data_IF_155739222111
#
_entry.id   IF_155739222111
#
_cell.length_a   1.000
_cell.length_b   1.000
_cell.length_c   1.000
_cell.angle_alpha   90.00
_cell.angle_beta   90.00
_cell.angle_gamma   90.00
#
_symmetry.space_group_name_H-M   'P 1'
#
loop_
_entity.id
_entity.type
_entity.pdbx_description
1 polymer ?
#
# COMPACT_ATOMS: atom_id res chain seq x y z
N UNK A 1 23.71 14.26 43.32
CA UNK A 1 21.96 14.54 42.99
C UNK A 1 22.07 14.96 41.21
N UNK A 2 21.72 13.80 40.78
CA UNK A 2 21.15 13.44 39.36
C UNK A 2 19.87 13.91 39.14
N UNK A 3 19.64 14.79 38.36
CA UNK A 3 18.69 15.22 37.52
C UNK A 3 18.45 14.34 36.30
N UNK A 4 17.23 13.46 36.79
CA UNK A 4 16.94 12.82 36.06
C UNK A 4 15.63 13.86 34.65
N UNK A 5 15.93 13.92 33.53
CA UNK A 5 15.52 14.58 32.29
C UNK A 5 14.16 13.82 32.24
N UNK A 6 13.47 14.55 31.84
CA UNK A 6 12.19 13.94 32.20
C UNK A 6 11.92 13.53 30.34
N UNK A 7 11.45 11.93 29.76
CA UNK A 7 12.00 11.81 28.52
C UNK A 7 10.33 11.92 28.03
N UNK A 8 10.01 13.02 27.74
CA UNK A 8 8.52 13.62 26.74
C UNK A 8 8.10 12.03 26.27
N UNK A 9 7.79 11.25 26.17
CA UNK A 9 6.60 10.23 25.25
C UNK A 9 6.44 11.13 23.98
N UNK A 10 6.59 10.71 22.84
CA UNK A 10 6.02 11.30 21.42
C UNK A 10 4.31 11.57 21.84
N UNK A 11 3.41 12.35 21.78
CA UNK A 11 2.13 12.41 22.05
C UNK A 11 1.45 12.26 20.99
N UNK A 12 1.01 11.26 20.08
CA UNK A 12 0.63 10.95 18.91
C UNK A 12 -0.65 11.51 19.04
N UNK A 13 -1.66 12.56 19.42
CA UNK A 13 -2.89 13.41 19.00
C UNK A 13 -3.35 12.96 17.63
N UNK A 14 -3.62 12.03 17.20
CA UNK A 14 -3.95 11.85 15.68
C UNK A 14 -5.51 11.97 16.03
N UNK A 15 -5.40 13.24 14.96
CA UNK A 15 -6.62 13.60 14.56
C UNK A 15 -7.52 12.47 13.83
N UNK A 16 -9.27 12.72 14.36
CA UNK A 16 -9.96 11.47 13.73
C UNK A 16 -10.11 11.80 11.92
N UNK A 17 -10.22 12.90 11.96
CA UNK A 17 -10.08 13.13 10.28
C UNK A 17 -8.66 12.52 9.81
N UNK A 18 -8.03 12.78 10.02
CA UNK A 18 -5.90 11.78 9.81
C UNK A 18 -6.07 10.51 9.87
N UNK A 19 -7.20 10.40 10.84
CA UNK A 19 -7.34 8.62 10.96
C UNK A 19 -7.89 7.80 9.82
N UNK A 20 -9.28 8.95 9.45
CA UNK A 20 -10.05 8.28 8.64
C UNK A 20 -9.43 8.51 7.16
N UNK A 21 -8.83 9.73 7.19
CA UNK A 21 -7.87 9.39 5.64
C UNK A 21 -7.39 8.39 5.50
N UNK A 22 -6.19 8.10 6.66
CA UNK A 22 -4.93 6.95 6.45
C UNK A 22 -5.77 5.50 6.36
N UNK A 23 -7.37 5.33 6.83
CA UNK A 23 -7.87 4.14 7.18
C UNK A 23 -8.19 4.26 5.11
N UNK A 24 -8.56 5.35 4.67
CA UNK A 24 -9.11 5.28 3.10
C UNK A 24 -7.95 4.91 2.40
N UNK A 25 -7.25 5.48 2.92
CA UNK A 25 -6.36 5.73 1.59
C UNK A 25 -5.38 3.97 1.81
N UNK A 26 -5.69 3.09 2.94
CA UNK A 26 -4.85 2.20 3.54
C UNK A 26 -6.16 0.63 2.76
N UNK A 27 -7.61 1.06 2.79
CA UNK A 27 -8.07 0.40 2.19
C UNK A 27 -7.84 0.25 0.59
N UNK A 28 -7.88 1.55 -0.10
CA UNK A 28 -7.62 1.28 -1.66
C UNK A 28 -6.28 0.87 -1.64
N UNK A 29 -5.25 1.01 -0.77
CA UNK A 29 -3.82 -0.08 -1.35
C UNK A 29 -4.46 -1.28 -1.10
N UNK A 30 -5.13 -2.08 0.00
CA UNK A 30 -5.60 -3.62 0.06
C UNK A 30 -6.47 -3.86 -1.35
N UNK A 31 -6.93 -2.88 -1.99
CA UNK A 31 -7.77 -3.49 -2.89
C UNK A 31 -7.15 -3.41 -4.64
N UNK A 32 -6.04 -2.49 -4.27
CA UNK A 32 -5.19 -2.65 -5.20
C UNK A 32 -4.07 -3.95 -5.43
N UNK A 33 -3.44 -4.41 -4.26
CA UNK A 33 -2.81 -5.63 -3.74
C UNK A 33 -3.65 -6.58 -4.12
N UNK A 34 -5.17 -6.88 -4.08
CA UNK A 34 -6.18 -8.00 -4.15
C UNK A 34 -6.13 -7.85 -5.79
N UNK A 35 -6.33 -6.72 -6.58
CA UNK A 35 -6.27 -6.88 -8.21
C UNK A 35 -5.05 -7.06 -8.24
N UNK A 36 -4.02 -6.90 -7.74
CA UNK A 36 -2.64 -7.24 -8.84
C UNK A 36 -2.65 -9.31 -8.40
N UNK A 37 -3.28 -9.29 -7.02
CA UNK A 37 -3.11 -10.91 -6.94
C UNK A 37 -4.34 -11.63 -7.42
N UNK A 38 -5.05 -11.08 -8.06
CA UNK A 38 -6.41 -11.78 -8.90
C UNK A 38 -6.19 -11.83 -10.51
N UNK A 39 -4.77 -10.88 -10.65
CA UNK A 39 -4.77 -11.09 -12.26
C UNK A 39 -3.94 -12.20 -12.43
N UNK A 40 -4.76 -13.54 -12.77
CA UNK A 40 -4.33 -14.77 -13.36
C UNK A 40 -3.15 -14.68 -14.25
N UNK A 41 -3.68 -13.86 -15.42
CA UNK A 41 -2.23 -13.76 -16.20
C UNK A 41 -1.01 -13.09 -15.99
N UNK A 42 -0.92 -13.15 -14.47
CA UNK A 42 0.56 -12.62 -13.77
C UNK A 42 0.60 -13.55 -12.98
N UNK A 43 0.30 -14.68 -12.82
CA UNK A 43 0.91 -15.82 -11.80
C UNK A 43 1.05 -16.86 -12.60
N UNK A 44 2.16 -17.41 -11.77
CA UNK A 44 2.39 -19.06 -12.36
C UNK A 44 1.48 -19.81 -12.27
N UNK A 45 1.15 -20.95 -12.66
CA UNK A 45 0.31 -21.61 -12.25
C UNK A 45 0.96 -22.66 -10.95
N UNK A 46 0.48 -22.98 -10.53
CA UNK A 46 1.22 -23.31 -8.55
C UNK A 46 2.70 -24.02 -9.27
N UNK A 47 3.71 -24.04 -8.49
CA UNK A 47 5.22 -24.33 -8.69
C UNK A 47 6.01 -23.37 -9.51
N UNK A 48 5.10 -22.47 -10.48
CA UNK A 48 6.48 -21.99 -11.30
C UNK A 48 7.11 -20.66 -11.12
N UNK A 49 8.15 -19.61 -11.58
CA UNK A 49 8.88 -18.76 -10.99
C UNK A 49 7.87 -17.36 -10.57
N UNK A 50 8.23 -16.72 -9.30
CA UNK A 50 7.79 -16.13 -9.12
C UNK A 50 8.01 -14.82 -10.24
N UNK A 51 7.00 -13.72 -10.20
CA UNK A 51 7.29 -12.86 -11.11
C UNK A 51 8.39 -11.88 -10.58
N UNK A 52 9.51 -11.24 -11.11
CA UNK A 52 10.66 -10.35 -11.18
C UNK A 52 9.49 -8.81 -10.69
N UNK A 53 10.71 -8.28 -9.78
CA UNK A 53 10.15 -7.15 -9.27
C UNK A 53 9.33 -6.01 -10.28
N UNK A 54 10.22 -5.79 -11.27
CA UNK A 54 10.15 -5.16 -12.93
C UNK A 54 8.90 -5.36 -13.52
N UNK A 55 8.66 -6.49 -13.59
CA UNK A 55 7.40 -7.15 -14.33
C UNK A 55 6.20 -6.65 -13.27
N UNK A 56 6.13 -7.10 -12.24
CA UNK A 56 5.45 -6.42 -11.24
C UNK A 56 4.87 -5.03 -11.40
N UNK A 57 6.00 -4.27 -11.41
CA UNK A 57 6.11 -2.88 -11.70
C UNK A 57 4.98 -2.41 -12.66
N UNK A 58 5.30 -2.81 -14.19
CA UNK A 58 4.53 -2.97 -15.31
C UNK A 58 3.31 -3.12 -15.04
N UNK A 59 2.75 -4.06 -14.86
CA UNK A 59 1.78 -4.83 -14.27
C UNK A 59 0.81 -3.86 -13.84
N UNK A 60 1.29 -3.24 -12.73
CA UNK A 60 0.89 -1.82 -12.06
C UNK A 60 0.63 -0.39 -12.44
N UNK A 61 1.52 -0.44 -13.55
CA UNK A 61 1.66 0.81 -14.00
C UNK A 61 0.17 0.66 -15.23
N UNK A 62 -0.11 -0.33 -15.61
CA UNK A 62 -0.71 -0.70 -16.64
C UNK A 62 -2.07 -1.05 -16.32
N UNK A 63 -2.32 -1.30 -15.37
CA UNK A 63 -3.64 -1.37 -14.12
C UNK A 63 -3.81 0.52 -13.67
N UNK A 64 -3.06 0.73 -13.20
CA UNK A 64 -3.34 2.33 -12.77
C UNK A 64 -3.63 3.11 -13.99
N UNK A 65 -3.28 2.96 -14.95
CA UNK A 65 -3.47 3.74 -16.52
C UNK A 65 -4.26 3.48 -16.82
N UNK A 66 -4.97 2.11 -16.78
CA UNK A 66 -6.45 1.93 -17.35
C UNK A 66 -7.29 2.37 -16.01
N UNK A 67 -7.17 3.19 -15.04
CA UNK A 67 -7.87 3.84 -13.69
C UNK A 67 -8.58 5.00 -14.13
N UNK A 68 -7.92 5.85 -15.04
CA UNK A 68 -7.86 7.05 -15.57
C UNK A 68 -8.65 7.19 -16.97
N UNK A 69 -9.50 7.14 -16.85
CA UNK A 69 -10.45 7.46 -18.31
C UNK A 69 -9.93 8.98 -18.61
N UNK A 70 -9.49 9.37 -20.20
CA UNK A 70 -9.43 10.40 -20.10
C UNK A 70 -9.94 11.06 -20.45
N UNK A 71 -10.04 12.22 -19.61
CA UNK A 71 -10.48 13.72 -19.73
C UNK A 71 -10.98 14.28 -20.80
#
# INVERSE_FOLDING_TARGET
MATMEHSKAPSINVDLVTMLEKAINYVKFLQLQVKVLATDEFWPAQGGKAPELSQVKDALDAILSSQHPNK
#
